data_IF_547995264585
#
_entry.id   IF_547995264585
#
_cell.length_a   1.000
_cell.length_b   1.000
_cell.length_c   1.000
_cell.angle_alpha   90.00
_cell.angle_beta   90.00
_cell.angle_gamma   90.00
#
_symmetry.space_group_name_H-M   'P 1'
#
loop_
_entity.id
_entity.type
_entity.pdbx_description
1 polymer ?
#
# COMPACT_ATOMS: atom_id res chain seq x y z
N UNK A 1 -8.51 -6.80 -10.07
CA UNK A 1 -7.60 -7.04 -8.84
C UNK A 1 -7.32 -5.22 -8.58
N UNK A 2 -7.58 -4.45 -9.93
CA UNK A 2 -7.16 -3.04 -9.33
C UNK A 2 -7.77 -2.51 -7.48
N UNK A 3 -9.01 -2.93 -7.29
CA UNK A 3 -9.57 -2.47 -6.20
C UNK A 3 -8.66 -3.22 -4.78
N UNK A 4 -8.25 -3.94 -5.02
CA UNK A 4 -7.45 -4.28 -3.69
C UNK A 4 -5.97 -3.59 -3.46
N UNK A 5 -5.20 -3.42 -4.34
CA UNK A 5 -3.61 -2.99 -4.19
C UNK A 5 -3.88 -1.32 -4.00
N UNK A 6 -5.10 -0.62 -4.43
CA UNK A 6 -5.66 0.51 -4.75
C UNK A 6 -5.90 0.67 -2.82
N UNK A 7 -7.03 -0.18 -2.46
CA UNK A 7 -6.94 -0.11 -1.09
C UNK A 7 -6.24 -0.29 0.21
N UNK A 8 -5.05 -1.26 -0.09
CA UNK A 8 -3.92 -1.45 0.37
C UNK A 8 -3.26 0.39 0.30
N UNK A 9 -2.75 0.60 -0.37
CA UNK A 9 -2.38 1.87 -0.77
C UNK A 9 -3.08 3.13 0.22
N UNK A 10 -4.31 3.19 0.21
CA UNK A 10 -5.16 3.87 0.58
C UNK A 10 -5.07 3.90 1.99
N UNK A 11 -4.99 2.31 2.69
CA UNK A 11 -4.96 2.00 4.28
C UNK A 11 -3.80 2.74 4.38
N UNK A 12 -2.47 1.76 4.18
CA UNK A 12 -0.90 2.10 4.48
C UNK A 12 -0.49 3.95 4.41
N UNK A 13 -1.41 4.50 3.32
CA UNK A 13 -1.59 6.20 3.27
C UNK A 13 -1.82 6.65 4.95
N UNK A 14 -3.25 6.57 5.07
CA UNK A 14 -4.03 7.10 6.20
C UNK A 14 -3.15 6.96 7.49
N UNK A 15 -2.98 5.54 7.64
CA UNK A 15 -1.73 4.86 8.76
C UNK A 15 -1.04 5.86 9.09
N UNK A 16 0.03 6.13 8.13
CA UNK A 16 1.42 6.86 8.26
C UNK A 16 0.82 8.75 8.43
N UNK A 17 -0.42 8.98 7.61
CA UNK A 17 -0.81 10.16 8.27
C UNK A 17 -1.28 10.29 9.74
N UNK A 18 -1.54 9.39 10.37
CA UNK A 18 -2.08 9.42 11.44
C UNK A 18 -0.68 8.97 12.49
N UNK A 19 -0.10 8.37 12.68
CA UNK A 19 1.42 8.29 12.85
C UNK A 19 1.91 9.65 12.97
N UNK A 20 1.92 10.40 11.54
CA UNK A 20 2.49 11.64 11.65
C UNK A 20 2.37 13.13 12.59
N UNK A 21 0.64 12.19 12.69
CA UNK A 21 -0.01 13.47 13.93
C UNK A 21 0.26 12.75 15.32
N UNK A 22 0.70 11.35 15.45
CA UNK A 22 1.09 10.99 16.78
C UNK A 22 2.45 11.83 16.84
N UNK A 23 3.00 11.84 15.92
CA UNK A 23 4.66 11.99 16.10
C UNK A 23 4.60 13.82 16.60
N UNK A 24 3.78 14.45 16.32
CA UNK A 24 4.18 16.02 16.36
C UNK A 24 3.16 16.36 17.88
N UNK A 25 2.35 15.55 18.31
CA UNK A 25 1.70 15.26 19.43
C UNK A 25 2.71 15.25 20.59
N UNK A 26 3.39 13.85 20.25
CA UNK A 26 4.68 13.32 21.36
C UNK A 26 5.49 14.82 21.42
N UNK A 27 6.30 15.27 20.30
CA UNK A 27 6.76 16.66 20.15
C UNK A 27 6.54 17.89 21.02
N UNK A 28 5.41 17.91 20.48
CA UNK A 28 4.38 18.90 21.36
C UNK A 28 4.14 19.13 22.83
N UNK A 29 4.13 18.00 23.17
CA UNK A 29 3.98 17.34 24.52
C UNK A 29 2.02 17.33 25.24
N UNK A 30 1.27 17.37 23.91
CA UNK A 30 -0.39 17.82 23.57
C UNK A 30 -1.12 16.63 23.88
N UNK A 31 -1.70 16.04 25.03
CA UNK A 31 -2.58 15.13 25.47
C UNK A 31 -3.71 15.30 23.81
N UNK A 32 -4.08 14.50 23.03
CA UNK A 32 -4.99 14.88 22.15
C UNK A 32 -6.46 15.02 22.62
N UNK A 33 -6.76 16.59 22.74
CA UNK A 33 -8.21 16.77 22.72
C UNK A 33 -8.92 16.69 21.55
N UNK A 34 -10.06 15.60 21.17
CA UNK A 34 -10.36 15.25 19.89
C UNK A 34 -10.83 16.54 19.33
N UNK A 35 -10.02 16.71 17.90
CA UNK A 35 -10.62 17.99 17.17
C UNK A 35 -12.07 17.63 16.83
N UNK A 36 -12.58 18.21 16.32
CA UNK A 36 -13.73 18.84 15.71
C UNK A 36 -13.85 18.04 14.21
N UNK A 37 -12.59 18.41 14.04
CA UNK A 37 -11.98 17.80 12.05
C UNK A 37 -11.81 16.38 12.00
N UNK A 38 -11.15 15.85 13.21
CA UNK A 38 -11.04 14.40 13.30
C UNK A 38 -12.11 13.64 13.29
N UNK A 39 -13.09 13.64 14.25
CA UNK A 39 -14.16 13.46 14.62
C UNK A 39 -15.20 13.29 12.72
N UNK A 40 -14.95 14.62 12.38
CA UNK A 40 -15.58 14.74 10.67
C UNK A 40 -15.42 13.24 10.07
N UNK A 41 -13.47 13.45 10.32
CA UNK A 41 -12.69 12.70 8.79
C UNK A 41 -12.92 11.03 9.35
N UNK A 42 -13.10 10.63 10.70
CA UNK A 42 -13.45 9.38 11.51
C UNK A 42 -14.85 9.23 11.14
N UNK A 43 -15.56 10.02 10.79
CA UNK A 43 -17.09 9.21 10.57
C UNK A 43 -17.54 9.12 9.08
N UNK A 44 -16.78 9.39 8.60
CA UNK A 44 -16.68 9.12 6.85
C UNK A 44 -16.04 7.52 6.41
N UNK A 45 -15.06 6.91 7.61
CA UNK A 45 -14.45 5.94 7.21
C UNK A 45 -14.49 4.88 8.79
N UNK A 46 -15.52 4.48 8.93
CA UNK A 46 -16.16 3.55 9.82
C UNK A 46 -14.83 2.17 9.51
N UNK A 47 -14.02 2.44 10.32
CA UNK A 47 -13.01 1.32 10.65
C UNK A 47 -13.29 1.25 12.06
N UNK A 48 -13.80 0.10 13.00
CA UNK A 48 -14.30 0.44 14.64
C UNK A 48 -12.98 0.15 15.29
N UNK A 49 -11.94 -0.59 14.90
CA UNK A 49 -10.88 -0.44 15.60
C UNK A 49 -9.53 0.73 15.03
N UNK A 50 -10.10 1.86 14.88
CA UNK A 50 -9.32 3.46 14.98
C UNK A 50 -9.88 3.78 16.47
N UNK A 51 -11.48 3.49 16.44
CA UNK A 51 -11.96 4.03 17.90
C UNK A 51 -11.27 3.93 18.98
N UNK A 52 -10.64 2.49 18.95
CA UNK A 52 -9.56 2.16 20.29
C UNK A 52 -8.40 2.81 20.61
N UNK A 53 -8.24 3.98 21.06
CA UNK A 53 -7.48 4.78 21.52
C UNK A 53 -6.81 4.01 22.80
N UNK A 54 -5.45 3.33 22.70
CA UNK A 54 -4.67 2.36 23.43
C UNK A 54 -4.72 3.62 24.26
N UNK A 55 -5.09 3.05 25.76
CA UNK A 55 -5.39 3.66 26.96
C UNK A 55 -3.25 4.00 27.32
N UNK A 56 -3.04 3.38 27.03
CA UNK A 56 -1.36 2.95 26.84
C UNK A 56 -0.73 4.32 26.55
N UNK A 57 0.71 4.96 27.35
CA UNK A 57 1.28 5.93 26.75
C UNK A 57 2.22 5.85 25.33
N UNK A 58 1.67 6.66 24.58
CA UNK A 58 2.06 6.35 23.37
C UNK A 58 4.07 6.08 23.40
N UNK A 59 4.48 5.02 22.72
CA UNK A 59 6.10 4.80 23.01
C UNK A 59 6.83 5.73 22.18
N UNK A 60 7.91 6.73 22.90
CA UNK A 60 8.75 7.39 22.04
C UNK A 60 9.39 7.00 20.62
N UNK A 61 9.09 7.62 19.98
CA UNK A 61 9.48 7.60 18.73
C UNK A 61 10.10 8.86 17.87
N UNK A 62 11.30 8.39 17.53
CA UNK A 62 12.34 9.51 16.89
C UNK A 62 11.76 9.59 15.22
N UNK A 63 11.65 10.97 14.70
CA UNK A 63 11.44 11.21 13.83
C UNK A 63 12.42 10.36 12.78
N UNK A 64 13.79 10.06 13.17
CA UNK A 64 14.39 8.74 12.38
C UNK A 64 13.94 7.79 12.00
N UNK A 65 13.38 7.15 13.09
CA UNK A 65 12.51 6.23 13.38
C UNK A 65 11.70 5.82 12.78
N UNK A 66 10.63 6.86 12.68
CA UNK A 66 9.37 6.80 12.17
C UNK A 66 10.22 6.97 10.44
N UNK A 67 10.38 7.68 10.25
CA UNK A 67 11.08 7.87 8.44
C UNK A 67 11.41 6.15 8.51
N UNK A 68 12.23 6.07 8.86
CA UNK A 68 12.42 4.40 8.62
C UNK A 68 11.52 3.55 8.32
N UNK A 69 10.87 3.12 9.39
CA UNK A 69 9.81 2.42 9.53
C UNK A 69 8.82 2.95 8.35
N UNK A 70 8.31 4.05 8.06
CA UNK A 70 7.77 4.44 6.85
C UNK A 70 8.51 4.05 5.88
N UNK A 71 9.48 3.97 5.41
CA UNK A 71 10.29 3.73 3.78
C UNK A 71 9.96 2.12 3.98
N UNK A 72 10.35 1.22 5.01
CA UNK A 72 10.33 -0.23 5.24
C UNK A 72 8.88 -0.34 4.88
N UNK A 73 8.33 -0.16 5.04
CA UNK A 73 6.60 -0.36 4.85
C UNK A 73 6.15 0.04 3.50
N UNK A 74 6.86 1.15 2.92
CA UNK A 74 6.24 1.33 1.47
C UNK A 74 7.29 0.53 0.88
N UNK A 75 8.35 -0.07 1.41
CA UNK A 75 9.18 -1.04 0.32
C UNK A 75 8.63 -2.67 0.57
N UNK A 76 8.24 -3.14 1.76
CA UNK A 76 7.55 -3.98 1.81
C UNK A 76 6.34 -3.88 0.85
N UNK A 77 5.59 -3.19 0.77
CA UNK A 77 4.30 -3.04 -0.06
C UNK A 77 4.47 -3.17 -1.49
N UNK A 78 5.44 -2.33 -1.72
CA UNK A 78 5.34 -2.70 -3.14
C UNK A 78 6.50 -3.71 -3.66
N UNK A 79 7.60 -4.39 -2.97
CA UNK A 79 7.88 -5.87 -3.22
C UNK A 79 6.59 -6.66 -3.52
N UNK A 80 5.97 -6.72 -2.41
CA UNK A 80 4.71 -7.65 -3.08
C UNK A 80 3.60 -7.42 -4.12
N UNK A 81 3.45 -5.95 -4.49
CA UNK A 81 2.90 -5.72 -5.84
C UNK A 81 3.58 -6.29 -6.46
N UNK A 82 4.89 -6.04 -6.47
CA UNK A 82 5.68 -5.91 -8.09
C UNK A 82 5.22 -7.88 -7.74
N UNK A 83 5.81 -8.60 -7.21
CA UNK A 83 5.59 -9.84 -7.27
C UNK A 83 4.12 -10.58 -7.56
N UNK A 84 3.20 -9.87 -7.16
CA UNK A 84 1.91 -10.03 -7.83
C UNK A 84 2.09 -9.97 -8.90
N UNK A 85 2.16 -8.52 -9.55
CA UNK A 85 2.21 -8.52 -10.96
C UNK A 85 2.94 -9.42 -11.88
N UNK A 86 4.00 -9.61 -11.13
CA UNK A 86 5.23 -10.59 -12.15
C UNK A 86 4.03 -12.31 -12.38
N UNK A 87 3.23 -12.61 -11.02
CA UNK A 87 2.81 -13.84 -11.49
C UNK A 87 1.53 -13.87 -12.17
N UNK A 88 1.10 -12.65 -12.00
CA UNK A 88 -0.31 -12.50 -12.69
C UNK A 88 0.09 -12.53 -14.35
N UNK A 89 1.20 -11.79 -14.82
CA UNK A 89 1.61 -11.85 -16.10
C UNK A 89 2.35 -12.79 -16.94
N UNK A 90 2.97 -14.00 -16.01
CA UNK A 90 3.50 -15.35 -15.93
C UNK A 90 2.09 -16.11 -16.02
N UNK A 91 0.83 -15.91 -15.51
CA UNK A 91 -0.11 -17.34 -15.88
C UNK A 91 -0.55 -16.35 -17.20
N UNK A 92 -0.94 -15.16 -17.31
CA UNK A 92 -1.78 -14.74 -18.25
C UNK A 92 -0.37 -15.57 -19.77
N UNK A 93 0.76 -14.93 -19.63
CA UNK A 93 1.30 -15.41 -20.79
C UNK A 93 1.34 -16.65 -21.34
N UNK A 94 1.07 -17.93 -20.00
CA UNK A 94 1.30 -18.97 -20.12
C UNK A 94 0.02 -19.72 -20.86
N UNK A 95 -1.03 -18.93 -20.16
CA UNK A 95 -2.55 -18.85 -21.42
C UNK A 95 -2.42 -18.59 -22.55
N UNK A 96 -2.28 -17.80 -22.94
CA UNK A 96 -1.93 -17.25 -24.44
C UNK A 96 -1.13 -18.12 -24.91
N UNK A 97 0.29 -18.63 -24.25
CA UNK A 97 0.86 -19.63 -24.92
C UNK A 97 0.10 -21.00 -25.49
N UNK A 98 -0.71 -21.72 -24.56
CA UNK A 98 -1.34 -22.63 -24.83
C UNK A 98 -2.94 -22.51 -25.61
N UNK A 99 -3.08 -21.26 -25.73
CA UNK A 99 -4.03 -20.82 -26.73
C UNK A 99 -3.89 -21.06 -28.14
N UNK A 100 -2.59 -20.46 -28.42
CA UNK A 100 -2.23 -20.15 -29.83
C UNK A 100 -1.40 -21.29 -30.18
N UNK A 101 -1.18 -22.52 -29.41
CA UNK A 101 -0.76 -23.96 -29.48
C UNK A 101 -1.99 -24.84 -30.56
N UNK A 102 -3.30 -24.31 -29.37
CA UNK A 102 -4.12 -25.21 -29.81
C UNK A 102 -5.05 -24.79 -31.27
N UNK A 103 -4.70 -23.47 -31.21
CA UNK A 103 -4.56 -22.86 -32.79
C UNK A 103 -4.14 -23.24 -33.62
N UNK A 104 -2.70 -24.20 -33.64
CA UNK A 104 -1.71 -24.17 -34.71
C UNK A 104 -0.71 -22.91 -34.69
N UNK A 105 -0.81 -22.09 -34.04
CA UNK A 105 0.59 -20.60 -34.58
C UNK A 105 1.41 -21.32 -33.62
N UNK A 106 2.89 -21.24 -34.63
CA UNK A 106 4.14 -21.04 -34.14
C UNK A 106 4.27 -19.52 -33.43
N UNK A 107 4.14 -19.85 -32.39
CA UNK A 107 4.33 -18.47 -31.51
C UNK A 107 5.56 -19.09 -30.37
N UNK A 108 6.65 -17.93 -30.43
CA UNK A 108 7.30 -18.62 -29.28
C UNK A 108 6.95 -17.74 -27.91
N UNK A 109 7.91 -18.39 -26.55
CA UNK A 109 7.27 -17.10 -25.58
C UNK A 109 7.77 -15.85 -25.29
N UNK A 110 8.82 -15.40 -26.29
CA UNK A 110 9.45 -14.10 -26.43
C UNK A 110 8.00 -12.98 -27.39
N UNK A 111 7.61 -13.52 -28.66
CA UNK A 111 6.62 -13.33 -28.96
C UNK A 111 5.26 -12.65 -28.15
N UNK A 112 5.32 -13.61 -27.03
CA UNK A 112 3.77 -13.33 -26.20
C UNK A 112 4.51 -12.13 -25.04
N UNK A 113 5.71 -12.50 -24.56
CA UNK A 113 6.07 -11.20 -23.92
C UNK A 113 5.51 -9.64 -24.14
N UNK A 114 5.50 -9.84 -25.34
CA UNK A 114 5.36 -8.34 -26.09
C UNK A 114 3.80 -7.84 -26.10
N UNK A 115 2.95 -9.16 -26.72
CA UNK A 115 1.67 -9.33 -26.66
C UNK A 115 0.76 -8.98 -25.33
N UNK A 116 1.75 -9.67 -24.01
CA UNK A 116 0.78 -9.51 -22.80
C UNK A 116 0.88 -8.58 -22.09
N UNK A 117 -0.13 -7.66 -21.86
CA UNK A 117 0.36 -6.66 -20.90
C UNK A 117 0.42 -6.60 -19.53
N UNK A 118 1.42 -6.45 -19.05
CA UNK A 118 2.31 -6.53 -17.53
C UNK A 118 1.89 -5.67 -17.15
N UNK A 119 1.07 -5.66 -16.06
CA UNK A 119 0.77 -4.06 -14.71
C UNK A 119 1.87 -3.68 -14.38
N UNK A 120 2.43 -2.60 -14.27
CA UNK A 120 3.37 -2.13 -13.77
C UNK A 120 3.22 -1.59 -11.80
N UNK A 121 3.52 -1.91 -11.01
CA UNK A 121 4.28 -2.13 -9.67
C UNK A 121 4.39 -0.36 -9.55
N UNK A 122 3.63 0.58 -9.53
CA UNK A 122 4.78 1.91 -9.15
C UNK A 122 4.96 1.98 -7.37
N UNK A 123 5.95 2.27 -7.23
CA UNK A 123 6.31 2.79 -5.47
C UNK A 123 5.51 4.18 -5.14
N UNK A 124 4.91 4.11 -4.19
CA UNK A 124 3.88 4.76 -3.40
C UNK A 124 4.85 5.72 -2.91
N UNK A 125 4.72 7.25 -3.41
CA UNK A 125 5.81 8.48 -2.84
C UNK A 125 4.30 9.20 -1.41
N UNK A 126 4.95 9.17 -0.46
CA UNK A 126 4.67 9.93 0.62
C UNK A 126 4.73 11.43 0.79
N UNK A 127 3.54 12.45 0.80
CA UNK A 127 4.00 13.96 0.42
C UNK A 127 4.67 14.44 1.83
N UNK A 128 4.97 13.75 2.99
CA UNK A 128 5.31 14.10 4.17
C UNK A 128 6.53 13.74 4.72
N UNK A 129 7.28 14.38 4.98
CA UNK A 129 8.26 14.01 5.22
C UNK A 129 9.00 14.66 6.59
#
# INVERSE_FOLDING_TARGET
MTNRMYKERVKLRLFWEQELLRLEQREKGTTPAMSAVRFLRENEMCNAQILEEPTEPLKPMSRSEFTERKNKSISQMYNRHKMEASSLFGLQRDMWLCEARRRGLEVTPECINDCVPMVKAEKMDFPYS
#
